data_IF_237122986008
#
_entry.id   IF_237122986008
#
_cell.length_a   1.000
_cell.length_b   1.000
_cell.length_c   1.000
_cell.angle_alpha   90.00
_cell.angle_beta   90.00
_cell.angle_gamma   90.00
#
_symmetry.space_group_name_H-M   'P 1'
#
loop_
_entity.id
_entity.type
_entity.pdbx_description
1 polymer ?
#
# COMPACT_ATOMS: atom_id res chain seq x y z
N UNK A 1 -3.83 20.51 -5.60
CA UNK A 1 -4.42 19.78 -4.35
C UNK A 1 -3.94 20.42 -2.61
N UNK A 2 -4.80 19.57 -2.20
CA UNK A 2 -5.10 20.47 -0.87
C UNK A 2 -4.61 19.75 0.16
N UNK A 3 -3.75 19.52 0.53
CA UNK A 3 -3.18 19.27 2.25
C UNK A 3 -4.22 18.96 3.16
N UNK A 4 -4.91 17.93 4.02
CA UNK A 4 -5.73 17.48 4.56
C UNK A 4 -4.98 17.28 6.22
N UNK A 5 -5.23 17.73 6.88
CA UNK A 5 -5.05 16.97 8.10
C UNK A 5 -6.33 15.94 8.38
N UNK A 6 -5.63 14.60 8.86
CA UNK A 6 -6.37 13.71 8.99
C UNK A 6 -6.02 12.74 10.20
N UNK A 7 -6.84 12.17 10.91
CA UNK A 7 -6.29 11.35 11.82
C UNK A 7 -6.86 9.72 12.36
N UNK A 8 -6.58 8.78 12.17
CA UNK A 8 -7.19 7.41 12.76
C UNK A 8 -7.45 7.09 13.80
N UNK A 9 -8.17 6.51 14.63
CA UNK A 9 -8.01 6.29 16.09
C UNK A 9 -6.94 7.34 17.03
N UNK A 10 -7.16 8.64 16.87
CA UNK A 10 -6.54 10.07 17.54
C UNK A 10 -5.08 9.56 17.43
N UNK A 11 -4.53 8.88 16.13
CA UNK A 11 -3.44 8.58 15.74
C UNK A 11 -2.91 9.39 14.22
N UNK A 12 -1.70 9.26 14.12
CA UNK A 12 -1.15 10.08 12.25
C UNK A 12 -0.77 8.93 11.73
N UNK A 13 -1.17 7.71 11.96
CA UNK A 13 -0.26 6.74 11.32
C UNK A 13 -1.67 5.79 10.69
N UNK A 14 -2.12 7.33 9.52
CA UNK A 14 -3.00 6.35 8.85
C UNK A 14 -3.33 5.44 7.79
N UNK A 15 -1.59 5.27 6.81
CA UNK A 15 -1.38 4.22 5.98
C UNK A 15 -1.35 2.43 6.91
N UNK A 16 -1.40 2.72 8.19
CA UNK A 16 -1.25 1.73 9.17
C UNK A 16 -3.33 0.98 9.18
N UNK A 17 -4.36 1.75 8.63
CA UNK A 17 -5.19 1.43 8.71
C UNK A 17 -6.16 1.72 7.82
N UNK A 18 -5.65 1.97 6.90
CA UNK A 18 -6.07 2.60 5.25
C UNK A 18 -5.65 1.96 4.62
N UNK A 19 -6.41 1.57 3.40
CA UNK A 19 -5.92 1.36 2.13
C UNK A 19 -7.08 1.96 1.17
N UNK A 20 -6.11 2.12 -0.15
CA UNK A 20 -6.60 3.76 -0.85
C UNK A 20 -6.09 3.32 -2.53
N UNK A 21 -7.08 3.27 -3.40
CA UNK A 21 -6.37 3.91 -4.76
C UNK A 21 -7.53 4.67 -5.30
N UNK A 22 -7.51 4.72 -6.50
CA UNK A 22 -8.01 5.83 -6.96
C UNK A 22 -9.82 5.68 -7.48
N UNK A 23 -10.52 4.77 -6.80
CA UNK A 23 -12.06 4.83 -6.93
C UNK A 23 -12.09 4.49 -5.66
N UNK A 24 -11.53 3.30 -4.88
CA UNK A 24 -12.21 3.14 -3.70
C UNK A 24 -11.16 3.39 -2.19
N UNK A 25 -11.62 3.13 -1.24
CA UNK A 25 -11.18 3.40 0.06
C UNK A 25 -11.37 2.59 1.23
N UNK A 26 -10.41 1.16 1.60
CA UNK A 26 -10.71 0.52 2.23
C UNK A 26 -10.69 0.75 4.12
N UNK A 27 -11.34 0.95 4.89
CA UNK A 27 -11.50 0.89 6.13
C UNK A 27 -11.77 0.15 6.93
N UNK A 28 -11.36 0.04 8.51
CA UNK A 28 -11.76 -0.62 9.02
C UNK A 28 -12.92 -0.85 9.81
N UNK A 29 -13.67 -2.23 10.17
CA UNK A 29 -15.02 -2.61 10.87
C UNK A 29 -14.89 -1.59 11.94
N UNK A 30 -15.98 -1.11 11.87
CA UNK A 30 -16.53 0.19 13.12
C UNK A 30 -16.06 1.28 13.03
N UNK A 31 -15.33 1.61 11.87
CA UNK A 31 -14.43 3.41 11.96
C UNK A 31 -16.14 3.99 11.53
N UNK A 32 -15.62 5.33 12.21
CA UNK A 32 -16.61 6.58 12.38
C UNK A 32 -16.80 6.98 10.73
N UNK A 33 -18.33 6.88 10.54
CA UNK A 33 -19.33 7.13 9.11
C UNK A 33 -19.06 8.47 9.24
N UNK A 34 -18.42 9.33 9.84
CA UNK A 34 -18.30 10.74 9.69
C UNK A 34 -16.95 11.05 9.43
N UNK A 35 -16.39 10.24 9.36
CA UNK A 35 -14.52 9.93 9.04
C UNK A 35 -14.83 9.43 8.04
N UNK A 36 -15.22 8.12 7.67
CA UNK A 36 -15.96 7.59 6.18
C UNK A 36 -15.80 8.77 4.88
N UNK A 37 -17.12 9.40 5.50
CA UNK A 37 -17.68 10.26 4.51
C UNK A 37 -17.10 11.43 4.04
N UNK A 38 -15.55 11.99 5.48
CA UNK A 38 -14.84 12.81 4.95
C UNK A 38 -13.65 12.65 4.10
N UNK A 39 -13.79 10.83 3.98
CA UNK A 39 -12.29 10.58 2.76
C UNK A 39 -12.89 10.35 1.60
N UNK A 40 -14.36 9.89 1.58
CA UNK A 40 -15.24 9.65 0.20
C UNK A 40 -15.01 11.75 -0.42
N UNK A 41 -15.79 12.57 0.45
CA UNK A 41 -15.71 14.05 0.06
C UNK A 41 -14.17 14.59 -0.25
N UNK A 42 -13.21 14.26 0.13
CA UNK A 42 -11.83 14.18 -0.08
C UNK A 42 -10.77 14.12 -1.12
N UNK A 43 -11.16 12.57 -1.39
CA UNK A 43 -10.36 11.76 -2.44
C UNK A 43 -11.33 11.64 -3.59
N UNK A 44 -12.37 11.41 -3.38
CA UNK A 44 -13.47 11.35 -4.52
C UNK A 44 -13.58 9.77 -4.77
N UNK A 45 -13.84 9.25 -3.82
CA UNK A 45 -13.55 7.79 -3.55
C UNK A 45 -15.14 7.33 -3.06
N UNK A 46 -15.18 6.28 -3.29
CA UNK A 46 -16.36 5.23 -2.41
C UNK A 46 -15.48 4.52 -1.13
N UNK A 47 -15.94 4.40 0.21
CA UNK A 47 -15.58 4.13 1.29
C UNK A 47 -16.02 2.76 1.82
N UNK A 48 -15.29 1.58 1.51
CA UNK A 48 -16.03 0.27 2.58
C UNK A 48 -15.45 -0.08 3.03
N UNK A 49 -16.25 -0.92 4.29
CA UNK A 49 -15.69 -1.37 5.39
C UNK A 49 -15.39 -2.37 5.35
N UNK A 50 -14.20 -3.21 5.63
CA UNK A 50 -13.77 -4.52 5.93
C UNK A 50 -12.83 -4.78 7.34
N UNK A 51 -12.30 -5.94 7.22
CA UNK A 51 -10.70 -6.44 8.05
C UNK A 51 -10.54 -7.58 7.29
N UNK A 52 -8.62 -7.45 7.85
CA UNK A 52 -8.00 -8.97 7.29
C UNK A 52 -7.51 -8.97 8.61
N UNK A 53 -7.31 -10.54 8.32
CA UNK A 53 -7.29 -11.31 9.23
C UNK A 53 -8.00 -11.23 10.86
N UNK A 54 -9.01 -10.46 10.52
CA UNK A 54 -9.47 -10.14 11.59
C UNK A 54 -9.26 -8.92 12.40
N UNK A 55 -8.20 -7.81 11.76
CA UNK A 55 -7.48 -6.85 12.49
C UNK A 55 -8.37 -5.46 11.84
N UNK A 56 -7.82 -4.59 12.25
CA UNK A 56 -7.90 -2.87 12.17
C UNK A 56 -6.49 -2.64 10.86
N UNK A 57 -5.57 -3.74 10.66
CA UNK A 57 -4.50 -2.83 10.09
C UNK A 57 -4.35 -3.42 8.76
N UNK A 58 -5.66 -2.82 7.99
CA UNK A 58 -5.78 -2.74 6.82
C UNK A 58 -4.55 -2.21 5.84
N UNK A 59 -4.44 -1.05 5.76
CA UNK A 59 -2.50 -0.82 5.32
C UNK A 59 -1.61 -1.23 5.19
N UNK A 60 -1.16 -2.13 6.79
CA UNK A 60 -0.09 -2.27 6.74
C UNK A 60 -0.06 -3.90 6.30
N UNK A 61 -0.67 -4.75 6.19
CA UNK A 61 -1.67 -5.67 5.77
C UNK A 61 -1.75 -6.71 4.57
N UNK A 62 -2.25 -5.58 3.83
CA UNK A 62 -2.36 -5.51 2.16
C UNK A 62 -1.87 -4.61 1.27
N UNK A 63 -1.68 -4.65 0.15
CA UNK A 63 -1.32 -3.47 -0.90
C UNK A 63 -2.21 -3.74 -2.24
N UNK A 64 -2.85 -2.16 -2.70
CA UNK A 64 -3.55 -2.23 -3.51
C UNK A 64 -2.82 -0.97 -4.68
N UNK A 65 -3.57 -1.41 -6.03
CA UNK A 65 -3.63 -0.57 -6.64
C UNK A 65 -4.61 -0.70 -7.25
N UNK A 66 -5.20 -0.22 -8.93
CA UNK A 66 -6.30 0.02 -9.57
C UNK A 66 -6.64 -1.71 -10.33
N UNK A 67 -5.87 -2.10 -10.24
CA UNK A 67 -6.06 -3.37 -10.76
C UNK A 67 -6.45 -4.23 -9.55
N UNK A 68 -5.55 -4.48 -8.59
CA UNK A 68 -5.50 -5.72 -8.22
C UNK A 68 -5.39 -5.42 -6.34
N UNK A 69 -5.42 -6.20 -5.60
CA UNK A 69 -5.56 -6.35 -3.96
C UNK A 69 -4.84 -7.54 -3.46
N UNK A 70 -3.95 -7.47 -2.57
CA UNK A 70 -3.18 -8.49 -2.40
C UNK A 70 -3.25 -8.57 -1.00
N UNK A 71 -3.66 -9.98 -0.51
CA UNK A 71 -3.90 -10.53 0.83
C UNK A 71 -3.00 -11.11 1.14
N UNK A 72 -2.30 -10.95 2.94
CA UNK A 72 -1.65 -12.29 3.51
C UNK A 72 -2.36 -13.75 3.34
N UNK A 73 -1.67 -14.44 3.78
CA UNK A 73 -2.16 -16.34 3.78
C UNK A 73 -3.06 -16.20 5.27
N UNK A 74 -2.70 -15.04 5.88
CA UNK A 74 -3.66 -15.11 6.93
C UNK A 74 -5.05 -14.16 6.73
N UNK A 75 -5.52 -13.93 6.26
CA UNK A 75 -6.94 -13.30 5.83
C UNK A 75 -7.80 -14.38 6.08
N UNK A 76 -8.71 -14.55 6.17
CA UNK A 76 -9.77 -15.83 6.20
C UNK A 76 -10.60 -15.43 4.59
N UNK A 77 -11.22 -16.45 5.00
CA UNK A 77 -11.88 -17.04 3.32
C UNK A 77 -12.69 -15.82 3.26
N UNK A 78 -14.04 -15.61 3.87
CA UNK A 78 -15.01 -14.91 4.07
C UNK A 78 -13.97 -13.11 3.56
N UNK A 79 -13.41 -12.63 4.11
CA UNK A 79 -12.63 -11.55 3.86
C UNK A 79 -12.00 -11.14 2.19
N UNK A 80 -11.92 -12.68 1.75
CA UNK A 80 -11.47 -13.04 0.45
C UNK A 80 -12.52 -12.62 -0.46
N UNK A 81 -13.54 -13.64 -0.16
CA UNK A 81 -14.79 -13.79 -0.86
C UNK A 81 -16.03 -12.36 -0.83
N UNK A 82 -15.50 -11.39 0.19
CA UNK A 82 -15.89 -10.10 0.51
C UNK A 82 -15.30 -9.08 -0.57
N UNK A 83 -13.51 -9.37 -0.59
CA UNK A 83 -13.55 -7.99 -1.66
C UNK A 83 -13.72 -8.42 -3.01
N UNK A 84 -13.43 -9.83 -3.48
CA UNK A 84 -13.60 -10.43 -4.62
C UNK A 84 -15.27 -10.00 -5.18
N UNK A 85 -16.14 -10.11 -4.20
CA UNK A 85 -17.66 -9.84 -4.79
C UNK A 85 -18.30 -8.54 -4.83
N UNK A 86 -17.44 -7.65 -4.12
CA UNK A 86 -17.87 -6.48 -3.95
C UNK A 86 -16.74 -5.23 -4.50
N UNK A 87 -15.82 -6.05 -5.35
CA UNK A 87 -14.73 -5.26 -5.96
C UNK A 87 -14.73 -5.49 -7.13
N UNK A 88 -14.17 -4.78 -8.17
CA UNK A 88 -13.94 -4.96 -9.76
C UNK A 88 -12.50 -5.30 -9.63
N UNK A 89 -11.44 -5.80 -8.32
CA UNK A 89 -10.32 -5.83 -8.53
C UNK A 89 -9.80 -7.29 -8.72
N UNK A 90 -8.63 -7.81 -9.31
CA UNK A 90 -8.06 -8.79 -8.90
C UNK A 90 -7.78 -9.32 -7.17
N UNK A 91 -8.03 -10.44 -6.85
CA UNK A 91 -7.80 -10.36 -5.67
C UNK A 91 -6.83 -11.43 -5.35
N UNK A 92 -5.82 -11.20 -4.87
CA UNK A 92 -4.42 -12.37 -4.82
C UNK A 92 -4.05 -12.71 -3.40
N UNK A 93 -3.84 -13.64 -2.84
CA UNK A 93 -2.79 -13.96 -1.65
C UNK A 93 -1.44 -14.36 -2.08
N UNK A 94 -1.20 -14.01 -1.01
CA UNK A 94 0.68 -14.13 -1.11
C UNK A 94 1.02 -15.19 0.50
N UNK A 95 1.31 -16.35 0.02
CA UNK A 95 1.80 -17.36 1.20
C UNK A 95 3.38 -16.76 1.62
N UNK A 96 3.40 -16.55 2.46
CA UNK A 96 4.99 -15.82 2.40
C UNK A 96 5.00 -15.55 4.33
N UNK A 97 6.04 -15.84 5.11
CA UNK A 97 6.58 -15.52 6.37
C UNK A 97 6.00 -13.99 6.25
N UNK A 98 6.20 -12.84 5.78
CA UNK A 98 5.84 -12.14 5.93
C UNK A 98 4.60 -11.16 5.67
N UNK A 99 3.52 -11.43 6.71
CA UNK A 99 2.03 -11.09 6.89
C UNK A 99 1.60 -9.45 6.57
N UNK A 100 3.06 -8.66 6.85
CA UNK A 100 2.55 -6.78 6.54
C UNK A 100 3.53 -6.74 5.47
N UNK A 101 2.36 -7.12 4.70
CA UNK A 101 2.15 -7.00 3.36
C UNK A 101 2.94 -5.28 2.71
N UNK A 102 2.30 -4.66 3.15
CA UNK A 102 2.36 -3.08 3.17
C UNK A 102 3.84 -2.84 3.69
N UNK A 103 4.09 -3.55 4.39
CA UNK A 103 5.70 -3.09 4.80
C UNK A 103 6.70 -3.54 3.72
N UNK A 104 6.08 -4.69 3.08
CA UNK A 104 7.45 -5.54 2.39
C UNK A 104 7.03 -4.63 0.89
N UNK A 105 5.99 -3.91 0.31
CA UNK A 105 5.81 -4.01 -1.51
C UNK A 105 5.30 -2.85 -1.52
N UNK A 106 5.98 -2.06 -2.28
CA UNK A 106 5.05 -0.82 -2.37
C UNK A 106 4.57 -0.68 -4.41
N UNK A 107 3.55 -0.49 -4.49
CA UNK A 107 3.12 -0.87 -6.32
C UNK A 107 1.85 0.92 -6.07
N UNK A 108 2.31 1.40 -7.53
CA UNK A 108 1.32 1.66 -8.25
C UNK A 108 0.69 1.09 -9.56
N UNK A 109 0.14 1.52 -10.46
CA UNK A 109 -0.80 1.31 -11.35
C UNK A 109 0.44 0.82 -12.38
N UNK A 110 2.18 1.07 -12.65
CA UNK A 110 2.80 0.87 -13.29
C UNK A 110 4.10 -0.12 -12.85
N UNK A 111 4.07 -0.11 -11.86
CA UNK A 111 5.19 -0.84 -11.37
C UNK A 111 5.17 -1.45 -10.03
N UNK A 112 5.65 -2.09 -9.18
CA UNK A 112 5.89 -2.66 -7.82
C UNK A 112 7.23 -2.83 -7.40
N UNK A 113 7.55 -2.09 -6.42
CA UNK A 113 9.06 -2.18 -5.51
C UNK A 113 8.94 -3.35 -4.44
N UNK A 114 9.53 -4.16 -4.28
CA UNK A 114 9.10 -5.38 -3.05
C UNK A 114 10.63 -5.53 -2.59
N UNK A 115 10.50 -6.15 -1.62
CA UNK A 115 11.34 -6.66 -0.31
C UNK A 115 12.16 -7.43 -1.32
N UNK A 116 13.19 -8.32 -1.46
CA UNK A 116 14.45 -9.19 -1.66
C UNK A 116 14.27 -10.33 -0.74
N UNK A 117 13.63 -10.22 0.00
CA UNK A 117 13.23 -11.13 0.71
C UNK A 117 11.95 -12.35 0.68
N UNK A 118 11.25 -11.51 -0.39
CA UNK A 118 9.90 -12.40 -0.88
C UNK A 118 10.53 -13.40 -2.30
N UNK A 119 9.89 -14.61 -2.06
CA UNK A 119 10.00 -15.69 -3.22
C UNK A 119 10.05 -14.94 -4.27
N UNK A 120 10.98 -15.31 -6.07
CA UNK A 120 10.19 -15.07 -7.12
C UNK A 120 8.60 -15.65 -7.75
N UNK A 121 8.29 -16.68 -6.74
CA UNK A 121 6.93 -17.18 -7.34
C UNK A 121 6.14 -15.89 -7.05
N UNK A 122 6.45 -15.43 -5.34
CA UNK A 122 5.31 -13.81 -4.87
C UNK A 122 5.62 -12.91 -5.56
N UNK A 123 6.51 -12.67 -6.00
CA UNK A 123 6.94 -11.78 -7.49
C UNK A 123 5.81 -11.57 -8.46
N UNK A 124 5.66 -12.81 -8.83
CA UNK A 124 5.00 -13.59 -10.21
C UNK A 124 3.90 -13.36 -9.79
N UNK A 125 3.18 -13.56 -8.65
CA UNK A 125 1.75 -13.67 -7.88
C UNK A 125 1.34 -12.04 -7.94
N UNK A 126 2.92 -11.13 -7.38
CA UNK A 126 2.05 -9.44 -7.43
C UNK A 126 2.12 -9.22 -8.96
N UNK A 127 3.03 -9.54 -9.73
CA UNK A 127 3.17 -9.02 -10.87
C UNK A 127 1.46 -9.52 -11.80
N UNK A 128 1.16 -10.79 -11.37
CA UNK A 128 -0.23 -10.84 -11.92
C UNK A 128 -1.48 -10.28 -11.68
N UNK A 129 -1.27 -10.31 -10.38
CA UNK A 129 -2.94 -9.40 -9.60
C UNK A 129 -2.33 -7.95 -9.72
N UNK A 130 -1.65 -7.42 -9.50
CA UNK A 130 -1.82 -6.04 -9.93
C UNK A 130 -1.10 -5.63 -10.97
N UNK A 131 -0.77 -6.19 -12.50
CA UNK A 131 -0.88 -6.08 -13.82
C UNK A 131 0.38 -5.22 -14.04
N UNK A 132 1.49 -5.53 -13.11
CA UNK A 132 2.65 -4.71 -13.51
C UNK A 132 4.40 -5.36 -13.62
N UNK A 133 4.91 -4.48 -13.57
CA UNK A 133 6.25 -5.02 -13.74
C UNK A 133 7.05 -5.06 -12.04
N UNK A 134 7.56 -5.94 -11.54
CA UNK A 134 8.18 -6.08 -10.79
C UNK A 134 9.46 -6.19 -10.10
N UNK A 135 10.20 -5.94 -9.49
CA UNK A 135 11.60 -5.67 -8.93
C UNK A 135 11.74 -5.44 -7.35
N UNK A 136 12.63 -6.43 -7.62
CA UNK A 136 12.95 -6.58 -5.42
C UNK A 136 14.54 -5.99 -5.37
N UNK A 137 14.14 -4.88 -4.53
CA UNK A 137 14.87 -3.47 -4.30
C UNK A 137 14.96 -3.25 -2.28
N UNK A 138 16.28 -3.26 -1.69
CA UNK A 138 16.72 -2.95 -0.56
C UNK A 138 16.34 -1.06 -1.15
N UNK A 139 15.89 -0.28 -0.05
CA UNK A 139 15.87 1.02 0.20
C UNK A 139 16.33 1.20 1.26
N UNK A 140 17.33 1.92 1.33
CA UNK A 140 18.54 2.32 2.25
C UNK A 140 19.04 1.04 3.18
N UNK A 141 19.63 0.34 2.16
CA UNK A 141 20.03 -0.76 2.98
C UNK A 141 19.23 -1.46 3.75
N UNK A 142 17.78 -1.51 3.73
CA UNK A 142 16.47 -2.09 4.58
C UNK A 142 15.86 -2.86 3.38
N UNK A 143 15.19 -4.01 4.12
CA UNK A 143 14.57 -5.46 3.03
C UNK A 143 13.07 -4.30 3.40
N UNK A 144 12.50 -3.73 4.24
CA UNK A 144 11.50 -3.15 4.32
C UNK A 144 10.79 -2.28 3.13
N UNK A 145 10.74 -2.33 1.83
CA UNK A 145 10.36 -1.56 0.52
C UNK A 145 9.24 -1.21 1.01
N UNK A 146 7.84 -1.14 1.39
CA UNK A 146 7.09 -0.56 1.45
C UNK A 146 6.88 0.36 2.53
N UNK A 147 7.96 0.33 3.61
CA UNK A 147 8.20 0.96 5.04
C UNK A 147 8.80 2.39 4.38
N UNK A 148 9.81 1.99 3.26
CA UNK A 148 11.05 2.90 2.62
C UNK A 148 10.49 4.28 1.68
N UNK A 149 9.28 3.49 0.92
CA UNK A 149 8.90 3.93 -0.50
C UNK A 149 7.11 4.00 -0.58
N UNK A 150 6.93 5.26 -0.40
CA UNK A 150 5.39 5.34 -0.78
C UNK A 150 4.77 5.89 -2.22
N UNK A 151 3.84 5.21 -2.96
CA UNK A 151 4.05 6.18 -4.55
C UNK A 151 2.13 6.00 -4.48
N UNK A 152 1.63 6.13 -5.43
CA UNK A 152 0.66 6.92 -6.69
C UNK A 152 1.09 6.62 -7.80
N UNK A 153 0.10 7.11 -8.77
CA UNK A 153 0.16 7.01 -9.62
C UNK A 153 0.80 8.44 -10.04
N UNK A 154 0.86 9.74 -9.73
CA UNK A 154 1.47 10.98 -9.68
C UNK A 154 2.79 11.36 -9.36
N UNK A 155 3.22 10.51 -8.37
CA UNK A 155 4.49 10.90 -7.99
C UNK A 155 4.79 9.72 -6.16
N UNK A 156 5.76 9.64 -6.32
CA UNK A 156 6.28 8.81 -4.94
C UNK A 156 7.29 9.58 -4.15
N UNK A 157 7.54 8.98 -2.63
CA UNK A 157 8.06 9.61 -1.83
C UNK A 157 9.35 8.67 -1.37
N UNK A 158 10.58 8.76 -1.09
CA UNK A 158 11.34 7.72 -0.72
C UNK A 158 12.02 8.22 0.66
N UNK A 159 12.68 6.92 1.41
CA UNK A 159 13.43 7.49 2.60
C UNK A 159 14.53 8.35 2.32
N UNK A 160 15.36 9.39 3.15
CA UNK A 160 15.83 10.53 3.04
C UNK A 160 17.38 9.96 2.36
N UNK A 161 17.09 9.33 3.08
CA UNK A 161 19.11 8.61 2.64
C UNK A 161 19.22 7.70 1.57
N UNK A 162 18.30 7.49 0.66
CA UNK A 162 18.10 6.44 -0.93
C UNK A 162 19.24 7.20 -1.70
N UNK A 163 19.61 6.22 -2.16
CA UNK A 163 20.83 6.68 -3.11
C UNK A 163 20.65 7.18 -4.55
N UNK A 164 21.07 8.10 -5.24
CA UNK A 164 20.50 8.48 -6.29
C UNK A 164 19.82 7.53 -7.51
N UNK A 165 21.53 6.49 -7.69
CA UNK A 165 20.91 5.44 -8.47
C UNK A 165 19.39 4.66 -8.38
N UNK A 166 19.36 4.30 -7.08
CA UNK A 166 18.17 3.88 -6.72
C UNK A 166 17.10 4.58 -6.92
N UNK A 167 16.79 5.77 -6.64
CA UNK A 167 15.82 6.76 -7.19
C UNK A 167 15.28 6.55 -8.65
N UNK A 168 16.42 6.78 -10.09
CA UNK A 168 16.21 6.52 -10.76
C UNK A 168 15.36 5.18 -11.49
N UNK A 169 16.24 4.04 -10.62
CA UNK A 169 15.95 2.90 -11.18
C UNK A 169 14.05 2.75 -10.65
N UNK A 170 14.03 3.35 -9.57
CA UNK A 170 12.72 3.17 -8.58
C UNK A 170 11.36 3.95 -9.46
N UNK A 171 12.05 5.30 -9.76
CA UNK A 171 11.42 6.07 -11.07
C UNK A 171 10.96 5.49 -12.08
N UNK A 172 11.99 4.52 -13.13
CA UNK A 172 11.87 4.21 -14.40
C UNK A 172 10.57 3.34 -13.88
N UNK A 173 10.60 2.17 -12.63
CA UNK A 173 10.00 1.33 -12.78
C UNK A 173 8.53 1.52 -12.19
N UNK A 174 8.30 2.53 -11.65
CA UNK A 174 6.99 3.28 -11.14
C UNK A 174 6.48 4.29 -12.11
N UNK A 175 7.10 4.96 -12.81
CA UNK A 175 7.01 5.69 -13.75
C UNK A 175 6.32 7.20 -13.52
N UNK A 176 6.69 7.69 -12.42
CA UNK A 176 7.04 8.46 -11.44
C UNK A 176 8.18 9.58 -11.52
N UNK A 177 7.73 10.89 -11.08
CA UNK A 177 8.54 11.43 -9.79
C UNK A 177 8.57 10.50 -8.56
N UNK A 178 10.19 10.58 -8.14
CA UNK A 178 10.69 10.18 -6.85
C UNK A 178 11.47 11.17 -5.62
N UNK A 179 11.10 11.44 -5.21
CA UNK A 179 11.64 12.29 -3.60
C UNK A 179 11.54 12.18 -2.19
N UNK A 180 12.79 12.67 -1.87
CA UNK A 180 13.63 12.05 -0.81
C UNK A 180 12.34 12.88 0.12
N UNK A 181 11.81 12.55 1.10
CA UNK A 181 10.96 12.76 1.86
C UNK A 181 11.18 12.48 3.25
N UNK A 182 10.77 12.75 4.99
CA UNK A 182 10.49 12.85 5.83
C UNK A 182 9.00 12.88 6.47
N UNK A 183 8.68 12.09 7.20
CA UNK A 183 7.17 12.61 7.28
C UNK A 183 7.13 12.80 8.72
N UNK A 184 5.89 13.63 9.26
CA UNK A 184 5.62 13.59 11.00
C UNK A 184 6.73 14.03 11.78
N UNK A 185 7.45 15.26 11.13
CA UNK A 185 8.75 15.98 12.22
C UNK A 185 9.70 15.24 11.65
N UNK A 186 10.21 14.93 10.84
CA UNK A 186 11.55 14.32 10.71
C UNK A 186 11.47 12.37 10.44
N UNK A 187 10.47 12.04 10.49
CA UNK A 187 10.54 10.22 10.87
C UNK A 187 10.87 10.10 9.21
N UNK A 188 11.85 9.11 8.90
CA UNK A 188 12.53 8.76 7.46
C UNK A 188 11.48 8.01 6.52
N UNK A 189 10.37 6.95 7.98
CA UNK A 189 9.64 5.85 7.44
C UNK A 189 8.79 6.53 6.92
N UNK A 190 8.11 6.49 5.67
CA UNK A 190 7.03 7.09 5.00
C UNK A 190 5.95 6.29 4.58
N UNK A 191 5.50 5.34 5.23
CA UNK A 191 4.89 4.21 5.18
C UNK A 191 3.49 4.71 6.66
N UNK A 192 4.05 5.77 7.72
CA UNK A 192 3.11 5.55 8.86
C UNK A 192 2.58 6.74 8.80
#
# INVERSE_FOLDING_TARGET
MDIIKYDVYRGPNIGVYISVNDSIGLVPLGFAETKAKKLEEYLDIEVMYTAIANTRLIGSLSVMNNKGFLLPSTAYQDEYDYLKNETDLEVGVLDTKFNALGNVICANDKGAIVSPALSNENCKIIADVMGVEVIQKKISGSHLAGVNLRANNSGAVIHPEAEEKDIKEIADVLGVNVEKCSINGGIPYVSS
#
